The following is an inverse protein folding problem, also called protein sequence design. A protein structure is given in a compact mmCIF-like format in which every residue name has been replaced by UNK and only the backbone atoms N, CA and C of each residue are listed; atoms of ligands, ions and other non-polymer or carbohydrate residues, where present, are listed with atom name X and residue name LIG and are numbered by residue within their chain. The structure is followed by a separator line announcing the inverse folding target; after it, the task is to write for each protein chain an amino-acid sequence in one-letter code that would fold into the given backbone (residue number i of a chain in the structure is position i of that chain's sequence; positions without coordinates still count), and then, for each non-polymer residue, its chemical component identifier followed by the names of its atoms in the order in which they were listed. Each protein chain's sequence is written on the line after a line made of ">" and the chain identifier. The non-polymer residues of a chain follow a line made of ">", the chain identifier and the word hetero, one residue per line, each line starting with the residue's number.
data_IF_150887750646
#
_entry.id   IF_150887750646
#
_cell.length_a   1.000
_cell.length_b   1.000
_cell.length_c   1.000
_cell.angle_alpha   90.00
_cell.angle_beta   90.00
_cell.angle_gamma   90.00
#
_symmetry.space_group_name_H-M   'P 1'
#
loop_
_entity.id
_entity.type
_entity.pdbx_description
1 polymer ?
#
# COMPACT_ATOMS: atom_id res chain seq x y z
N UNK A 1 -5.23 -49.80 0.08
CA UNK A 1 -5.10 -48.65 0.05
C UNK A 1 -4.52 -48.30 -1.76
N UNK A 2 -3.73 -48.73 -1.92
CA UNK A 2 -2.73 -48.63 -3.04
C UNK A 2 -3.39 -48.72 -4.17
N UNK A 3 -4.17 -49.96 -4.58
CA UNK A 3 -5.42 -50.19 -5.88
C UNK A 3 -6.10 -49.46 -6.09
N UNK A 4 -6.86 -48.78 -4.83
CA UNK A 4 -8.10 -47.98 -5.03
C UNK A 4 -7.87 -46.34 -6.05
N UNK A 5 -6.43 -46.32 -5.80
CA UNK A 5 -5.75 -45.00 -6.60
C UNK A 5 -5.78 -45.46 -8.21
N UNK A 6 -4.99 -46.48 -8.38
CA UNK A 6 -5.08 -47.39 -10.00
C UNK A 6 -6.52 -47.21 -10.57
N UNK A 7 -7.66 -47.59 -9.80
CA UNK A 7 -8.72 -47.52 -10.42
C UNK A 7 -9.46 -46.68 -10.58
N UNK A 8 -9.37 -45.50 -9.67
CA UNK A 8 -9.91 -44.56 -10.45
C UNK A 8 -9.41 -43.57 -11.16
N UNK A 9 -8.08 -43.89 -11.36
CA UNK A 9 -7.74 -43.24 -12.79
C UNK A 9 -7.86 -43.41 -14.38
N UNK A 10 -8.17 -45.06 -13.96
CA UNK A 10 -8.90 -46.23 -15.14
C UNK A 10 -10.38 -45.63 -15.65
N UNK A 11 -11.33 -45.20 -14.37
CA UNK A 11 -12.90 -44.76 -14.74
C UNK A 11 -12.74 -43.67 -14.99
N UNK A 12 -11.93 -42.63 -14.80
CA UNK A 12 -12.12 -41.21 -15.01
C UNK A 12 -11.68 -41.39 -16.45
N UNK A 13 -11.03 -41.91 -17.00
CA UNK A 13 -10.47 -41.93 -18.77
C UNK A 13 -11.32 -42.85 -19.30
N UNK A 14 -12.44 -43.44 -19.12
CA UNK A 14 -13.15 -43.79 -19.72
C UNK A 14 -14.62 -43.17 -19.58
N UNK A 15 -14.46 -42.48 -18.68
CA UNK A 15 -15.83 -41.73 -18.90
C UNK A 15 -16.02 -40.38 -19.91
N UNK A 16 -14.93 -39.82 -19.82
CA UNK A 16 -15.07 -38.60 -21.18
C UNK A 16 -14.99 -39.23 -22.51
N UNK A 17 -14.63 -40.45 -22.58
CA UNK A 17 -15.13 -40.84 -24.03
C UNK A 17 -16.51 -40.58 -24.97
N UNK A 18 -17.39 -40.94 -23.80
CA UNK A 18 -18.78 -41.27 -24.88
C UNK A 18 -19.99 -39.77 -25.85
N UNK A 19 -19.01 -38.74 -25.11
CA UNK A 19 -19.20 -37.16 -25.70
C UNK A 19 -18.78 -36.38 -26.76
N UNK A 20 -17.22 -37.62 -27.71
CA UNK A 20 -16.76 -36.79 -28.27
C UNK A 20 -17.56 -36.67 -29.71
N UNK A 21 -18.52 -36.89 -29.97
CA UNK A 21 -18.87 -37.07 -31.58
C UNK A 21 -19.35 -36.16 -31.79
N UNK A 22 -19.43 -34.88 -31.10
CA UNK A 22 -20.55 -33.34 -31.66
C UNK A 22 -19.35 -32.40 -32.23
N UNK A 23 -17.78 -32.19 -31.93
CA UNK A 23 -17.39 -30.77 -31.54
C UNK A 23 -16.13 -31.17 -33.11
N UNK A 24 -16.17 -30.22 -34.03
CA UNK A 24 -15.22 -29.63 -35.38
C UNK A 24 -13.94 -29.67 -35.21
N UNK A 25 -13.17 -30.47 -35.99
CA UNK A 25 -11.91 -30.97 -36.15
C UNK A 25 -10.45 -30.03 -35.32
N UNK A 26 -10.83 -28.38 -34.97
CA UNK A 26 -10.04 -27.68 -34.06
C UNK A 26 -9.81 -27.78 -32.85
N UNK A 27 -10.51 -28.81 -31.83
CA UNK A 27 -10.55 -28.69 -30.53
C UNK A 27 -9.80 -30.08 -30.75
N UNK A 28 -9.31 -30.85 -31.36
CA UNK A 28 -8.64 -32.08 -31.05
C UNK A 28 -7.24 -31.79 -30.78
N UNK A 29 -6.54 -30.71 -31.01
CA UNK A 29 -5.52 -30.59 -30.34
C UNK A 29 -5.31 -29.87 -28.91
N UNK A 30 -6.57 -29.07 -28.67
CA UNK A 30 -6.15 -28.54 -27.27
C UNK A 30 -6.62 -29.88 -26.20
N UNK A 31 -6.92 -30.93 -26.56
CA UNK A 31 -6.94 -31.87 -25.67
C UNK A 31 -5.11 -32.51 -25.14
N UNK A 32 -4.36 -32.06 -26.07
CA UNK A 32 -3.04 -32.67 -25.61
C UNK A 32 -2.32 -31.76 -24.77
N UNK A 33 -2.76 -30.33 -24.94
CA UNK A 33 -2.89 -29.02 -23.63
C UNK A 33 -3.37 -29.37 -22.48
N UNK A 34 -3.86 -30.44 -22.27
CA UNK A 34 -5.00 -30.85 -21.29
C UNK A 34 -4.55 -31.64 -20.38
N UNK A 35 -3.92 -32.76 -21.03
CA UNK A 35 -2.97 -33.41 -20.24
C UNK A 35 -1.66 -33.04 -19.62
N UNK A 36 -1.46 -31.61 -20.32
CA UNK A 36 -0.23 -30.91 -19.52
C UNK A 36 -0.29 -30.27 -18.49
N UNK A 37 -1.71 -29.99 -18.48
CA UNK A 37 -2.75 -29.91 -17.40
C UNK A 37 -2.55 -30.85 -15.87
N UNK A 38 -2.73 -31.38 -16.04
CA UNK A 38 -2.55 -32.95 -15.13
C UNK A 38 -1.73 -33.15 -14.76
N UNK A 39 -0.15 -32.87 -15.39
CA UNK A 39 1.17 -32.77 -14.63
C UNK A 39 1.24 -31.83 -13.81
N UNK A 40 0.29 -30.88 -13.29
CA UNK A 40 0.40 -29.98 -12.13
C UNK A 40 -0.50 -30.23 -10.96
N UNK A 41 -1.67 -31.27 -11.33
CA UNK A 41 -2.41 -31.44 -10.22
C UNK A 41 -1.80 -32.67 -9.98
N UNK A 42 -0.60 -33.68 -9.96
CA UNK A 42 0.01 -34.53 -9.41
C UNK A 42 0.98 -33.97 -8.68
N UNK A 43 1.52 -33.15 -8.79
CA UNK A 43 2.10 -32.08 -7.41
C UNK A 43 1.63 -31.52 -6.51
N UNK A 44 0.28 -31.43 -6.62
CA UNK A 44 -0.38 -30.59 -5.30
C UNK A 44 -0.86 -31.21 -4.86
N UNK A 45 -1.14 -32.93 -5.25
CA UNK A 45 -1.94 -33.96 -4.85
C UNK A 45 -0.94 -34.39 -3.79
N UNK A 46 0.50 -34.36 -4.27
CA UNK A 46 1.98 -35.21 -3.63
C UNK A 46 2.01 -33.89 -2.19
N UNK A 47 2.13 -33.21 -2.65
CA UNK A 47 2.24 -32.04 -1.39
C UNK A 47 0.65 -32.32 0.13
N UNK A 48 -0.05 -32.23 -1.08
CA UNK A 48 -1.17 -32.58 0.02
C UNK A 48 -1.24 -34.10 0.48
N UNK A 49 -0.50 -34.72 0.26
CA UNK A 49 -0.47 -36.10 1.14
C UNK A 49 0.66 -36.37 1.76
N UNK A 50 1.70 -35.93 1.84
CA UNK A 50 3.19 -35.99 2.30
C UNK A 50 2.83 -34.59 3.48
N UNK A 51 2.06 -33.86 3.20
CA UNK A 51 1.70 -32.80 4.57
C UNK A 51 0.43 -33.35 5.97
N UNK A 52 -0.04 -34.61 4.89
CA UNK A 52 -1.22 -35.40 6.15
C UNK A 52 0.23 -36.59 6.74
N UNK A 53 0.68 -36.85 6.08
CA UNK A 53 2.06 -37.60 6.50
C UNK A 53 2.89 -37.61 7.31
N UNK A 54 3.42 -36.19 7.53
CA UNK A 54 4.73 -35.71 8.27
C UNK A 54 4.39 -34.59 8.38
N UNK A 55 3.14 -33.64 8.25
CA UNK A 55 2.94 -32.30 8.77
C UNK A 55 3.26 -31.29 7.90
N UNK A 56 2.46 -29.76 8.03
CA UNK A 56 2.56 -29.23 7.38
C UNK A 56 4.22 -28.41 7.43
N UNK A 57 4.47 -28.34 8.39
CA UNK A 57 6.01 -27.20 8.73
C UNK A 57 7.34 -28.26 8.09
N UNK A 58 6.94 -29.91 7.72
CA UNK A 58 8.22 -30.27 7.88
C UNK A 58 8.17 -30.88 6.03
N UNK A 59 6.98 -30.60 5.47
CA UNK A 59 6.89 -30.35 3.82
C UNK A 59 7.62 -29.43 2.92
N UNK A 60 8.42 -29.38 2.37
CA UNK A 60 9.31 -28.44 1.61
C UNK A 60 9.36 -29.23 0.50
N UNK A 61 9.25 -27.71 -0.45
CA UNK A 61 8.96 -27.84 -2.57
C UNK A 61 9.98 -28.84 -2.51
N UNK A 62 11.65 -28.80 -1.89
CA UNK A 62 12.54 -29.50 -2.23
C UNK A 62 12.29 -31.41 -2.06
N UNK A 63 11.41 -31.07 -1.05
CA UNK A 63 10.90 -32.71 -0.55
C UNK A 63 10.05 -33.01 -1.43
N UNK A 64 8.69 -32.15 -1.89
CA UNK A 64 7.71 -32.89 -3.14
C UNK A 64 8.37 -32.76 -4.36
N UNK A 65 10.01 -32.11 -4.73
CA UNK A 65 10.57 -32.58 -6.00
C UNK A 65 11.06 -33.90 -5.84
N UNK A 66 12.52 -33.81 -4.96
CA UNK A 66 12.52 -35.13 -4.35
C UNK A 66 12.07 -36.71 -4.57
N UNK A 67 10.26 -36.51 -3.97
CA UNK A 67 9.49 -38.00 -4.44
C UNK A 67 9.35 -37.24 -5.81
N UNK A 68 9.15 -36.34 -6.80
CA UNK A 68 8.43 -36.38 -7.97
C UNK A 68 9.50 -37.04 -8.60
N UNK A 69 10.96 -36.57 -8.52
CA UNK A 69 11.74 -37.20 -9.28
C UNK A 69 12.17 -38.66 -9.18
N UNK A 70 11.60 -39.08 -7.64
CA UNK A 70 11.80 -40.61 -7.44
C UNK A 70 10.98 -41.29 -8.27
N UNK A 71 9.84 -40.79 -8.56
CA UNK A 71 8.53 -41.48 -8.98
C UNK A 71 8.81 -40.82 -10.50
N UNK A 72 9.83 -40.32 -10.62
CA UNK A 72 9.84 -40.37 -12.34
C UNK A 72 11.01 -41.16 -12.73
N UNK A 73 11.31 -41.50 -11.59
CA UNK A 73 12.47 -42.66 -12.24
C UNK A 73 12.38 -44.10 -12.01
N UNK A 74 11.25 -43.90 -11.25
CA UNK A 74 10.46 -45.51 -11.35
C UNK A 74 9.62 -46.05 -12.37
N UNK A 75 9.81 -44.84 -13.09
CA UNK A 75 9.29 -45.54 -14.65
C UNK A 75 10.44 -45.71 -15.85
N UNK A 76 11.38 -45.49 -15.34
CA UNK A 76 12.84 -45.85 -15.91
C UNK A 76 13.73 -46.22 -15.20
N UNK A 77 13.53 -47.86 -15.31
CA UNK A 77 14.67 -48.85 -14.80
C UNK A 77 14.75 -49.44 -13.71
N UNK A 78 15.11 -50.84 -14.00
CA UNK A 78 15.73 -51.62 -12.29
C UNK A 78 16.91 -51.11 -12.25
N UNK A 79 17.06 -51.88 -10.93
CA UNK A 79 18.47 -51.78 -10.11
C UNK A 79 19.51 -51.63 -9.91
N UNK A 80 20.04 -51.43 -8.67
CA UNK A 80 21.54 -50.92 -7.69
C UNK A 80 21.57 -50.01 -7.11
N UNK A 81 21.11 -50.14 -5.63
CA UNK A 81 21.99 -49.76 -4.33
C UNK A 81 23.07 -48.64 -4.25
N UNK A 82 23.50 -48.13 -3.47
CA UNK A 82 24.15 -47.92 -2.21
C UNK A 82 23.08 -46.60 -0.98
N UNK A 83 23.77 -46.77 0.13
CA UNK A 83 23.14 -45.94 0.57
C UNK A 83 24.08 -44.97 1.63
N UNK A 84 23.82 -44.16 2.62
CA UNK A 84 24.50 -43.52 3.87
C UNK A 84 24.45 -41.75 3.79
N UNK A 85 24.53 -41.29 5.19
CA UNK A 85 24.25 -41.55 6.44
C UNK A 85 24.06 -40.07 7.18
N UNK A 86 22.96 -39.34 7.69
CA UNK A 86 22.70 -38.55 8.86
C UNK A 86 23.73 -37.77 9.35
N UNK A 87 23.37 -36.57 10.21
CA UNK A 87 23.32 -36.23 11.67
C UNK A 87 23.19 -34.89 11.81
N UNK A 88 22.70 -33.83 12.86
CA UNK A 88 23.35 -32.84 13.73
C UNK A 88 23.01 -31.70 13.85
N UNK A 89 22.08 -31.22 14.53
CA UNK A 89 21.61 -29.91 15.36
C UNK A 89 21.61 -29.60 17.01
N UNK A 90 22.14 -28.86 17.58
CA UNK A 90 21.97 -28.47 18.78
C UNK A 90 21.13 -27.29 19.22
N UNK A 91 20.46 -27.98 20.53
CA UNK A 91 19.57 -26.70 21.45
C UNK A 91 19.82 -25.94 22.89
N UNK A 92 19.81 -24.39 22.52
CA UNK A 92 19.84 -23.92 23.84
C UNK A 92 18.81 -23.38 25.05
N UNK A 93 19.38 -23.83 25.95
CA UNK A 93 18.70 -22.99 27.43
C UNK A 93 18.25 -21.85 28.20
N UNK A 94 17.12 -21.56 28.42
CA UNK A 94 16.90 -20.15 29.44
C UNK A 94 17.10 -20.47 30.44
N UNK A 95 17.22 -19.41 31.32
CA UNK A 95 17.33 -19.58 33.32
C UNK A 95 16.80 -17.63 33.56
N UNK A 96 16.12 -17.82 34.28
CA UNK A 96 15.85 -16.75 34.77
C UNK A 96 16.18 -15.45 35.83
N UNK A 97 15.75 -14.58 35.79
CA UNK A 97 16.16 -13.32 36.90
C UNK A 97 15.36 -12.45 37.48
N UNK A 98 15.39 -12.65 38.84
CA UNK A 98 14.78 -11.67 40.42
C UNK A 98 14.42 -9.76 39.73
N UNK A 99 13.23 -9.52 40.49
CA UNK A 99 12.97 -8.44 41.07
C UNK A 99 14.18 -7.75 42.18
N UNK A 100 14.08 -5.82 41.77
CA UNK A 100 14.40 -5.40 43.36
C UNK A 100 13.75 -4.20 43.22
N UNK A 101 13.51 -3.15 44.47
CA UNK A 101 12.85 -2.25 44.64
C UNK A 101 13.82 -1.13 44.98
N UNK A 102 13.23 0.39 44.83
CA UNK A 102 14.74 1.26 45.05
C UNK A 102 13.51 2.29 46.61
N UNK A 103 14.07 2.69 47.27
CA UNK A 103 13.98 3.63 48.37
C UNK A 103 13.19 5.01 48.42
N UNK A 104 12.35 5.54 49.14
CA UNK A 104 12.19 7.06 49.24
C UNK A 104 13.18 8.38 49.75
N UNK A 105 12.81 9.63 49.28
CA UNK A 105 13.71 10.61 49.54
C UNK A 105 13.16 11.44 50.47
N UNK A 106 13.62 12.12 51.68
CA UNK A 106 12.82 13.27 52.62
C UNK A 106 13.47 14.49 51.72
N UNK A 107 12.16 15.47 52.14
CA UNK A 107 12.57 16.68 51.24
C UNK A 107 12.46 17.85 52.18
N UNK A 108 12.57 17.89 53.28
CA UNK A 108 12.78 18.79 54.61
C UNK A 108 14.39 19.97 53.99
N UNK A 109 13.97 20.80 53.30
CA UNK A 109 15.04 22.33 53.17
C UNK A 109 14.69 22.58 52.12
N UNK A 110 14.23 24.20 52.42
CA UNK A 110 13.99 25.48 51.17
C UNK A 110 12.67 25.95 51.69
N UNK A 111 12.73 26.82 53.07
CA UNK A 111 11.97 28.28 53.17
C UNK A 111 12.85 29.35 53.16
N UNK A 112 12.64 29.94 52.41
CA UNK A 112 13.25 31.41 52.70
C UNK A 112 12.39 32.45 51.45
N UNK A 113 12.45 33.71 51.53
CA UNK A 113 11.78 34.64 50.37
C UNK A 113 10.74 34.49 49.69
N UNK A 114 9.40 34.89 50.26
CA UNK A 114 8.42 36.05 49.60
C UNK A 114 7.53 36.43 50.68
N UNK A 115 7.59 37.31 51.37
CA UNK A 115 6.56 37.86 51.83
C UNK A 115 5.42 39.10 51.11
N UNK A 116 4.45 38.70 51.11
CA UNK A 116 3.67 39.68 50.58
C UNK A 116 2.42 39.18 49.91
N UNK A 117 1.51 38.09 50.32
CA UNK A 117 0.41 37.83 50.19
C UNK A 117 -0.06 36.49 50.91
N UNK A 118 -1.17 37.24 51.70
CA UNK A 118 -1.58 36.26 52.73
C UNK A 118 -1.75 34.76 51.69
N UNK A 119 -1.43 33.57 51.53
CA UNK A 119 -1.66 32.51 51.21
C UNK A 119 -2.92 32.07 52.14
N UNK A 120 -4.04 32.32 51.38
CA UNK A 120 -5.04 31.82 51.95
C UNK A 120 -4.88 30.51 51.91
N UNK A 121 -5.52 29.85 53.17
CA UNK A 121 -5.86 28.17 53.06
C UNK A 121 -5.94 27.14 51.62
N UNK A 122 -5.57 26.62 51.05
CA UNK A 122 -6.59 25.74 50.14
C UNK A 122 -7.96 24.92 50.63
N UNK A 123 -7.93 25.00 52.23
CA UNK A 123 -9.60 25.22 52.27
C UNK A 123 -10.12 25.97 53.26
N UNK A 124 -9.78 27.60 53.13
CA UNK A 124 -10.52 28.70 53.10
C UNK A 124 -11.57 28.59 52.45
N UNK A 125 -13.16 28.85 53.33
CA UNK A 125 -14.23 28.81 53.04
C UNK A 125 -14.96 29.87 52.36
N UNK A 126 -14.78 29.74 51.28
CA UNK A 126 -15.40 31.01 50.12
C UNK A 126 -16.74 31.61 50.14
N UNK A 127 -16.67 32.92 50.68
CA UNK A 127 -18.18 33.26 50.94
C UNK A 127 -18.99 33.35 49.40
N UNK A 128 -20.80 33.28 49.95
CA UNK A 128 -21.90 33.11 48.89
C UNK A 128 -21.64 34.07 47.96
N UNK A 129 -20.85 35.48 48.38
CA UNK A 129 -20.83 36.61 47.31
C UNK A 129 -19.27 36.32 46.11
N UNK A 130 -18.15 35.57 46.83
CA UNK A 130 -17.21 35.21 45.68
C UNK A 130 -17.47 33.79 45.01
N UNK A 131 -18.26 32.65 45.84
CA UNK A 131 -18.56 31.71 45.09
C UNK A 131 -19.16 31.77 43.80
N UNK A 132 -20.26 32.80 44.10
CA UNK A 132 -21.39 33.31 42.98
C UNK A 132 -20.32 33.82 41.52
N UNK A 133 -18.94 34.56 41.77
CA UNK A 133 -18.16 34.92 40.74
C UNK A 133 -17.51 33.97 40.21
N UNK A 134 -17.26 33.17 41.07
CA UNK A 134 -16.41 31.90 40.50
C UNK A 134 -17.12 31.17 38.89
N UNK A 135 -16.81 31.43 37.79
CA UNK A 135 -17.51 31.56 36.44
C UNK A 135 -17.03 29.90 36.29
N UNK A 136 -17.76 28.85 36.75
CA UNK A 136 -17.64 27.42 36.30
C UNK A 136 -17.93 27.17 34.84
N UNK A 137 -16.22 26.36 34.65
CA UNK A 137 -16.38 26.00 32.97
C UNK A 137 -17.19 25.63 32.57
N UNK A 138 -18.30 25.76 31.48
CA UNK A 138 -19.57 24.78 31.74
C UNK A 138 -19.04 22.99 32.05
N UNK A 139 -20.33 22.40 32.66
CA UNK A 139 -20.19 21.34 32.42
C UNK A 139 -20.18 19.87 31.55
N UNK A 140 -18.49 19.61 31.42
CA UNK A 140 -18.45 18.46 30.38
C UNK A 140 -19.60 17.58 30.89
N UNK A 141 -20.38 16.77 29.41
CA UNK A 141 -21.56 16.08 29.78
C UNK A 141 -20.78 15.09 29.94
N UNK A 142 -21.69 14.35 31.23
CA UNK A 142 -21.24 12.93 31.70
C UNK A 142 -21.33 12.11 30.54
N UNK A 143 -20.39 11.54 30.13
CA UNK A 143 -20.15 10.06 29.21
C UNK A 143 -20.72 10.16 27.87
N UNK A 144 -20.18 11.24 27.28
CA UNK A 144 -19.98 11.75 25.96
C UNK A 144 -19.09 10.81 25.00
N UNK A 145 -19.92 10.24 24.14
CA UNK A 145 -18.57 8.71 23.21
C UNK A 145 -18.53 9.35 21.87
N UNK A 146 -18.78 10.43 21.39
CA UNK A 146 -18.47 11.16 20.78
C UNK A 146 -18.12 12.77 20.04
N UNK A 147 -17.48 13.21 20.06
CA UNK A 147 -17.22 14.86 19.65
C UNK A 147 -18.20 15.26 19.18
N UNK A 148 -19.20 14.91 18.47
CA UNK A 148 -20.46 15.37 17.88
C UNK A 148 -21.47 16.26 19.40
N UNK A 149 -21.55 15.42 20.04
CA UNK A 149 -22.21 15.73 21.29
C UNK A 149 -21.49 16.96 22.01
N UNK A 150 -20.43 17.15 22.01
CA UNK A 150 -19.63 18.22 22.40
C UNK A 150 -19.61 19.40 21.13
N UNK A 151 -19.94 19.01 19.97
CA UNK A 151 -20.17 20.42 18.77
C UNK A 151 -20.90 21.42 19.07
N UNK A 152 -22.06 21.08 20.04
CA UNK A 152 -23.05 22.26 20.32
C UNK A 152 -22.49 23.63 21.57
N UNK A 153 -21.65 22.67 22.09
CA UNK A 153 -20.66 23.38 23.11
C UNK A 153 -19.64 23.95 23.11
N UNK A 154 -18.70 23.98 21.51
CA UNK A 154 -17.68 24.49 21.57
C UNK A 154 -17.55 24.85 20.18
N UNK A 155 -17.25 26.24 20.64
CA UNK A 155 -17.32 27.39 19.19
C UNK A 155 -16.46 26.69 18.25
N UNK A 156 -14.71 26.51 19.04
CA UNK A 156 -14.30 25.78 18.36
C UNK A 156 -14.65 24.78 17.22
N UNK A 157 -15.17 23.20 17.43
CA UNK A 157 -15.27 22.62 17.24
C UNK A 157 -16.64 23.05 15.96
N UNK A 158 -17.40 23.98 16.65
CA UNK A 158 -18.56 24.18 15.44
C UNK A 158 -17.97 24.96 14.39
N UNK A 159 -17.01 25.92 14.62
CA UNK A 159 -15.94 26.27 13.53
C UNK A 159 -15.42 25.66 12.53
N UNK A 160 -14.35 24.45 13.06
CA UNK A 160 -14.29 22.95 12.41
C UNK A 160 -15.53 22.46 11.21
N UNK A 161 -16.38 22.00 12.41
CA UNK A 161 -17.30 21.47 11.43
C UNK A 161 -17.62 22.58 10.34
N UNK A 162 -17.72 23.99 10.53
CA UNK A 162 -18.03 24.71 9.36
C UNK A 162 -17.02 25.24 7.93
N UNK A 163 -15.73 24.79 8.48
CA UNK A 163 -14.50 24.34 7.60
C UNK A 163 -14.84 23.37 6.74
N UNK A 164 -15.20 22.49 6.93
CA UNK A 164 -15.25 21.15 6.56
C UNK A 164 -14.88 19.97 6.78
N UNK A 165 -14.47 20.10 8.17
CA UNK A 165 -13.38 19.25 9.49
C UNK A 165 -14.33 17.89 9.60
N UNK A 166 -14.20 16.97 9.21
CA UNK A 166 -14.79 15.47 9.04
C UNK A 166 -14.44 14.91 10.73
N UNK A 167 -15.25 15.64 11.29
CA UNK A 167 -14.82 15.00 12.88
C UNK A 167 -15.06 13.54 13.57
N UNK A 168 -15.78 12.99 12.43
CA UNK A 168 -15.92 11.43 12.54
C UNK A 168 -14.77 10.63 12.08
N UNK A 169 -13.49 11.10 11.14
CA UNK A 169 -12.58 10.35 11.19
C UNK A 169 -11.34 10.67 11.83
N UNK A 170 -11.81 12.33 13.05
CA UNK A 170 -10.84 12.29 13.75
C UNK A 170 -11.03 11.54 15.21
N UNK A 171 -12.39 11.20 15.25
CA UNK A 171 -12.48 10.80 16.39
C UNK A 171 -11.92 9.20 16.94
N UNK A 172 -11.90 8.66 15.63
CA UNK A 172 -11.47 7.27 15.65
C UNK A 172 -9.53 7.63 15.50
N UNK A 173 -8.84 8.18 15.91
CA UNK A 173 -7.58 8.86 16.17
C UNK A 173 -6.93 8.93 17.47
N UNK A 174 -6.23 7.81 17.98
CA UNK A 174 -5.84 8.28 19.28
C UNK A 174 -5.37 9.68 19.35
N UNK A 175 -5.59 10.34 20.15
CA UNK A 175 -4.81 11.78 20.80
C UNK A 175 -5.88 12.92 19.69
N UNK A 176 -6.75 12.44 19.41
CA UNK A 176 -7.15 13.55 17.96
C UNK A 176 -8.00 14.00 19.00
N UNK A 177 -9.01 13.78 19.61
CA UNK A 177 -10.37 14.19 19.94
C UNK A 177 -9.63 15.33 21.49
N UNK A 178 -8.91 14.26 21.73
CA UNK A 178 -8.28 15.23 23.33
C UNK A 178 -7.23 16.76 23.16
N UNK A 179 -6.79 16.39 21.44
CA UNK A 179 -6.28 17.76 20.85
C UNK A 179 -7.33 18.93 20.89
N UNK A 180 -8.22 18.51 19.73
CA UNK A 180 -9.51 19.21 18.98
C UNK A 180 -10.25 20.03 20.40
N UNK A 181 -10.22 18.98 21.83
CA UNK A 181 -11.01 19.59 22.83
C UNK A 181 -9.92 20.80 23.55
N UNK A 182 -8.65 20.71 23.23
CA UNK A 182 -7.53 21.52 24.29
C UNK A 182 -7.45 22.63 23.13
N UNK A 183 -7.75 22.94 22.10
CA UNK A 183 -7.19 24.35 21.05
C UNK A 183 -8.11 25.24 21.57
N UNK A 184 -7.91 26.58 21.00
CA UNK A 184 -8.40 27.57 20.94
C UNK A 184 -8.73 27.92 19.66
N UNK A 185 -9.63 28.23 19.01
CA UNK A 185 -9.78 28.46 17.66
C UNK A 185 -9.10 29.59 17.23
N UNK A 186 -9.25 30.66 17.66
CA UNK A 186 -8.43 31.98 17.37
C UNK A 186 -7.21 31.84 17.56
N UNK A 187 -6.66 31.81 18.90
CA UNK A 187 -5.09 31.66 18.92
C UNK A 187 -4.31 30.30 18.47
N UNK A 188 -4.63 29.70 18.34
CA UNK A 188 -4.09 27.98 18.12
C UNK A 188 -4.27 27.88 16.42
N UNK A 189 -5.94 27.71 16.28
CA UNK A 189 -6.11 27.39 15.02
C UNK A 189 -6.07 28.21 13.76
N UNK A 190 -6.62 29.61 13.98
CA UNK A 190 -6.58 30.75 12.87
C UNK A 190 -5.16 30.78 12.08
N UNK A 191 -3.94 31.24 12.95
CA UNK A 191 -2.63 31.58 12.74
C UNK A 191 -2.39 30.50 11.99
N UNK A 192 -2.78 29.15 11.88
CA UNK A 192 -2.31 27.88 11.07
C UNK A 192 -2.89 27.91 9.95
N UNK A 193 -4.18 28.40 9.73
CA UNK A 193 -4.86 28.45 8.77
C UNK A 193 -4.89 29.60 7.94
N UNK A 194 -4.60 30.43 8.12
CA UNK A 194 -3.69 31.64 7.85
C UNK A 194 -2.30 31.39 7.36
N UNK A 195 -1.78 30.87 7.83
CA UNK A 195 -0.08 30.36 7.50
C UNK A 195 -0.75 29.54 6.05
N UNK A 196 -1.45 28.53 6.14
CA UNK A 196 -1.74 27.16 5.28
C UNK A 196 -1.92 27.76 3.81
N UNK A 197 -2.98 29.57 3.88
CA UNK A 197 -3.74 29.95 2.80
C UNK A 197 -2.44 30.83 2.50
N UNK A 198 -1.43 31.36 3.16
CA UNK A 198 -0.49 32.18 2.33
C UNK A 198 0.52 31.26 1.40
N UNK A 199 1.14 30.06 2.48
CA UNK A 199 1.35 28.81 1.79
C UNK A 199 1.08 28.88 0.25
N UNK A 200 -0.21 28.89 -0.05
CA UNK A 200 -1.15 28.74 -0.99
C UNK A 200 -2.24 27.50 -1.09
N UNK A 201 -2.39 27.06 -0.04
CA UNK A 201 -3.43 26.19 -0.09
C UNK A 201 -5.23 26.94 -0.34
N UNK A 202 -5.93 26.29 -0.71
CA UNK A 202 -7.00 26.82 -0.50
C UNK A 202 -8.21 26.99 0.46
N UNK A 203 -8.92 27.64 0.38
CA UNK A 203 -9.44 27.82 1.47
C UNK A 203 -10.66 26.56 1.69
N UNK A 204 -11.29 25.94 0.18
CA UNK A 204 -12.02 24.74 0.09
C UNK A 204 -11.66 23.27 0.31
N UNK A 205 -9.86 23.44 0.84
CA UNK A 205 -9.25 22.37 1.08
C UNK A 205 -8.62 22.86 2.69
N UNK A 206 -9.13 23.80 3.24
CA UNK A 206 -8.60 23.81 4.49
C UNK A 206 -9.27 22.65 5.76
N UNK A 207 -10.37 22.22 5.52
CA UNK A 207 -11.11 21.43 5.83
C UNK A 207 -10.87 20.01 6.02
N UNK A 208 -10.78 19.66 4.36
CA UNK A 208 -9.80 18.09 4.24
C UNK A 208 -8.48 18.45 4.43
N UNK A 209 -7.81 19.12 4.15
CA UNK A 209 -6.25 19.12 4.81
C UNK A 209 -6.47 18.65 6.84
N UNK A 210 -6.69 19.66 7.40
CA UNK A 210 -7.00 19.28 8.44
C UNK A 210 -7.82 17.80 9.04
N UNK A 211 -8.73 17.38 8.69
CA UNK A 211 -9.28 16.25 8.50
C UNK A 211 -8.17 15.07 8.41
N UNK A 212 -7.23 15.39 7.42
CA UNK A 212 -6.57 14.33 7.22
C UNK A 212 -5.17 14.69 8.08
N UNK A 213 -4.73 15.70 8.55
CA UNK A 213 -3.70 16.00 9.24
C UNK A 213 -3.88 16.77 10.33
N UNK A 214 -4.63 16.67 11.71
CA UNK A 214 -5.04 17.06 12.82
C UNK A 214 -3.79 17.46 13.34
N UNK A 215 -2.87 17.15 13.39
CA UNK A 215 -1.42 17.47 14.45
C UNK A 215 -0.72 18.53 13.64
N UNK A 216 -1.09 19.23 12.74
CA UNK A 216 -0.50 20.56 12.35
C UNK A 216 -0.76 21.64 12.95
N UNK A 217 -1.99 21.39 13.89
CA UNK A 217 -2.00 22.58 14.98
C UNK A 217 -1.01 22.23 16.31
N UNK A 218 -0.54 20.99 16.32
CA UNK A 218 0.41 21.11 17.52
C UNK A 218 1.70 21.81 16.75
N UNK A 219 2.18 21.77 16.02
CA UNK A 219 3.24 22.95 15.38
C UNK A 219 3.78 24.17 15.44
N UNK A 220 4.46 24.27 15.44
CA UNK A 220 5.20 25.70 16.24
C UNK A 220 5.20 26.51 14.90
N UNK A 221 4.46 27.80 14.59
CA UNK A 221 4.54 28.75 13.31
C UNK A 221 5.98 29.09 12.58
N UNK A 222 6.75 29.18 13.60
CA UNK A 222 7.88 29.50 12.81
C UNK A 222 8.96 28.14 12.11
N UNK A 223 8.91 27.10 12.52
CA UNK A 223 9.27 25.56 12.38
C UNK A 223 8.13 25.43 10.83
N UNK A 224 7.24 25.82 11.05
CA UNK A 224 6.37 25.87 9.64
C UNK A 224 7.16 26.15 8.50
N UNK A 225 7.29 27.89 8.88
CA UNK A 225 7.95 28.46 7.56
C UNK A 225 9.44 28.20 7.56
N UNK A 226 10.00 28.05 8.71
CA UNK A 226 11.47 27.15 8.08
C UNK A 226 11.29 26.64 7.40
N UNK A 227 10.73 25.14 7.33
CA UNK A 227 10.06 24.00 6.83
C UNK A 227 9.82 24.41 5.28
N UNK A 228 8.79 25.67 5.25
CA UNK A 228 8.78 26.07 3.47
C UNK A 228 9.72 26.91 2.93
N UNK A 229 10.56 27.59 3.68
CA UNK A 229 11.79 28.71 3.03
C UNK A 229 12.36 26.97 3.23
N UNK A 230 13.06 25.96 3.24
CA UNK A 230 13.82 25.38 3.10
C UNK A 230 13.59 24.64 1.54
N UNK A 231 12.25 24.22 1.42
CA UNK A 231 11.43 23.75 0.12
C UNK A 231 11.68 24.81 -0.80
N UNK A 232 11.66 26.12 -0.56
CA UNK A 232 12.19 27.33 -1.26
C UNK A 232 13.67 27.23 -1.96
N UNK A 233 14.32 27.03 -0.96
CA UNK A 233 15.93 27.09 -1.38
C UNK A 233 16.09 25.78 -2.06
N UNK A 234 15.68 24.64 -1.88
CA UNK A 234 15.59 23.59 -2.50
C UNK A 234 14.98 23.98 -4.60
N UNK A 235 14.99 25.04 -4.44
CA UNK A 235 14.11 25.33 -5.90
C UNK A 235 12.77 25.18 -5.98
N UNK A 236 12.28 24.51 -5.28
CA UNK A 236 10.54 24.40 -5.52
C UNK A 236 9.75 25.44 -5.29
N UNK A 237 9.93 26.10 -6.42
CA UNK A 237 8.20 27.51 -6.73
C UNK A 237 7.12 27.58 -6.23
N UNK A 238 6.64 28.44 -5.66
CA UNK A 238 5.39 28.81 -4.74
C UNK A 238 4.05 28.16 -5.06
N UNK A 239 4.29 27.61 -6.51
CA UNK A 239 3.14 26.63 -6.66
C UNK A 239 3.36 25.72 -6.62
N UNK A 240 4.83 24.83 -6.47
CA UNK A 240 5.19 23.70 -6.44
C UNK A 240 4.71 23.41 -4.99
N UNK A 241 5.31 24.21 -4.01
CA UNK A 241 5.15 24.18 -2.73
C UNK A 241 3.57 23.81 -2.18
N UNK A 242 3.19 24.91 -2.82
CA UNK A 242 1.56 24.97 -2.37
C UNK A 242 1.10 23.50 -3.00
N UNK A 243 0.66 23.05 -3.75
CA UNK A 243 0.30 21.56 -4.51
C UNK A 243 1.38 20.53 -3.77
N UNK A 244 2.39 20.73 -3.42
CA UNK A 244 2.69 19.90 -2.41
C UNK A 244 2.35 19.59 -1.11
N UNK A 245 1.95 20.55 -0.02
CA UNK A 245 1.49 20.60 1.07
C UNK A 245 -0.06 20.28 0.90
N UNK A 246 -0.66 20.77 -0.06
CA UNK A 246 -1.87 20.21 -0.24
C UNK A 246 -2.16 19.18 -0.63
N UNK A 247 -1.32 18.16 -1.18
CA UNK A 247 -1.35 16.57 -1.48
C UNK A 247 -0.79 15.64 -0.48
N UNK A 248 0.20 16.28 0.45
CA UNK A 248 0.53 15.42 1.43
C UNK A 248 0.99 16.40 2.74
N UNK A 249 -0.16 16.56 3.12
CA UNK A 249 -0.43 17.49 4.38
C UNK A 249 0.47 17.14 5.76
N UNK A 250 1.26 15.76 5.67
CA UNK A 250 1.71 15.66 6.95
C UNK A 250 3.33 16.44 6.19
N UNK A 251 3.64 16.97 5.36
CA UNK A 251 5.27 17.14 4.43
C UNK A 251 5.74 17.92 6.09
N UNK A 252 5.30 18.97 6.02
CA UNK A 252 5.56 19.70 7.49
C UNK A 252 5.80 19.77 8.23
N UNK A 253 5.56 18.59 8.70
CA UNK A 253 6.00 17.91 10.37
C UNK A 253 7.46 17.58 10.42
N UNK A 254 7.74 17.24 9.35
CA UNK A 254 9.41 16.62 9.00
C UNK A 254 10.23 17.78 9.09
N UNK A 255 11.29 17.86 10.20
CA UNK A 255 12.23 18.04 10.53
C UNK A 255 12.97 18.48 8.79
N UNK A 256 13.65 19.81 8.74
CA UNK A 256 14.61 20.02 7.74
C UNK A 256 15.38 19.18 7.54
N UNK A 257 16.11 19.03 8.19
CA UNK A 257 16.99 17.87 8.39
C UNK A 257 16.57 16.13 7.82
N UNK A 258 15.17 15.55 8.04
CA UNK A 258 14.34 14.79 7.56
C UNK A 258 13.92 15.05 5.99
N UNK A 259 13.75 16.33 5.82
CA UNK A 259 13.24 16.64 4.78
C UNK A 259 14.34 16.23 3.64
N UNK A 260 15.82 16.83 4.06
CA UNK A 260 16.91 16.54 2.92
C UNK A 260 17.58 15.18 2.71
N UNK A 261 17.49 14.36 3.87
CA UNK A 261 17.55 13.17 4.28
C UNK A 261 16.77 12.12 3.02
N UNK A 262 15.44 12.47 3.03
CA UNK A 262 14.30 11.81 2.50
C UNK A 262 14.75 12.09 1.09
N UNK A 263 14.65 13.51 0.08
CA UNK A 263 15.20 13.97 -0.93
C UNK A 263 16.37 13.41 -1.19
N UNK A 264 17.31 13.37 -0.51
CA UNK A 264 18.59 12.75 -0.93
C UNK A 264 18.61 11.38 -1.29
N UNK A 265 17.39 10.69 -0.65
CA UNK A 265 17.56 9.79 -0.26
C UNK A 265 16.86 9.13 -2.46
N UNK A 266 15.63 9.93 -2.73
CA UNK A 266 15.13 9.36 -3.85
C UNK A 266 16.33 9.89 -4.83
N UNK A 267 16.78 11.20 -4.66
CA UNK A 267 18.07 11.49 -5.86
C UNK A 267 19.19 10.11 -6.31
N UNK A 268 19.37 9.88 -4.83
CA UNK A 268 20.48 8.38 -5.06
C UNK A 268 20.36 7.06 -5.44
N UNK A 269 18.83 6.95 -4.66
CA UNK A 269 18.42 4.77 -5.23
C UNK A 269 18.20 5.21 -6.71
N UNK A 270 17.14 6.35 -7.08
CA UNK A 270 16.46 6.35 -8.55
C UNK A 270 17.72 6.62 -9.59
N UNK A 271 19.29 7.73 -8.91
CA UNK A 271 20.08 7.86 -9.46
C UNK A 271 19.68 9.15 -10.77
N UNK A 272 18.61 10.52 -9.96
CA UNK A 272 18.32 11.12 -11.21
C UNK A 272 18.92 12.26 -10.59
N UNK A 273 18.57 13.62 -11.69
CA UNK A 273 18.97 14.23 -11.77
C UNK A 273 18.42 15.23 -10.45
N UNK A 274 18.44 16.77 -10.04
CA UNK A 274 18.25 17.43 -8.79
C UNK A 274 16.54 17.52 -9.57
N UNK A 275 16.62 18.49 -10.71
CA UNK A 275 15.08 18.56 -11.31
C UNK A 275 14.45 17.90 -11.17
N UNK A 276 14.77 16.60 -12.53
CA UNK A 276 14.12 15.04 -11.96
C UNK A 276 13.22 14.59 -10.88
N UNK A 277 14.22 14.86 -9.57
CA UNK A 277 14.21 14.08 -8.50
C UNK A 277 12.91 15.16 -8.16
N UNK A 278 12.95 17.05 -7.94
CA UNK A 278 12.08 17.50 -7.70
C UNK A 278 10.93 17.15 -8.93
N UNK A 279 10.85 17.48 -9.86
CA UNK A 279 9.24 17.05 -10.65
C UNK A 279 8.72 15.70 -10.22
N UNK A 280 9.54 14.42 -9.58
CA UNK A 280 9.31 13.29 -9.15
C UNK A 280 8.07 13.73 -7.82
N UNK A 281 8.97 14.37 -6.77
CA UNK A 281 8.38 14.92 -5.99
C UNK A 281 7.24 15.55 -5.78
N UNK A 282 7.02 16.61 -6.70
CA UNK A 282 5.80 17.62 -6.99
C UNK A 282 4.99 16.33 -7.71
N UNK A 283 4.97 15.80 -8.14
CA UNK A 283 4.05 14.71 -8.67
C UNK A 283 3.67 13.85 -7.84
N UNK A 284 4.26 13.26 -6.82
CA UNK A 284 3.54 12.45 -5.96
C UNK A 284 4.54 13.45 -4.50
N UNK A 285 4.31 13.92 -3.94
CA UNK A 285 4.50 14.45 -3.34
C UNK A 285 4.51 13.15 -1.58
N UNK A 286 3.26 12.10 -1.49
CA UNK A 286 3.57 11.47 -0.42
C UNK A 286 4.40 10.88 0.08
N UNK A 287 5.62 10.37 -1.38
CA UNK A 287 7.00 9.58 -1.28
C UNK A 287 7.90 10.15 0.14
N UNK A 288 7.85 11.49 0.31
CA UNK A 288 8.35 12.60 1.34
C UNK A 288 7.72 11.68 2.85
N UNK A 289 6.41 11.70 2.80
CA UNK A 289 5.80 11.71 3.91
C UNK A 289 6.13 9.93 4.28
N UNK A 290 5.95 9.08 3.16
CA UNK A 290 5.87 7.40 3.50
C UNK A 290 6.92 7.11 3.74
N UNK A 291 6.89 5.81 4.10
CA UNK A 291 8.16 4.94 4.51
C UNK A 291 8.49 4.39 3.45
N UNK A 292 10.00 4.38 3.52
CA UNK A 292 11.46 4.41 2.58
C UNK A 292 11.27 3.18 2.32
N UNK A 293 10.61 2.36 3.19
CA UNK A 293 10.88 0.70 2.86
C UNK A 293 10.42 -0.33 1.58
N UNK A 294 8.83 0.49 1.30
CA UNK A 294 8.21 -0.27 -0.15
C UNK A 294 9.17 -0.02 -1.49
N UNK A 295 9.74 1.70 -0.97
CA UNK A 295 10.36 2.02 -2.08
C UNK A 295 12.14 1.12 -2.61
N UNK A 296 12.10 0.93 -1.33
CA UNK A 296 13.53 0.06 -1.62
C UNK A 296 13.53 -1.40 -1.66
N UNK A 297 12.22 -1.51 -1.85
CA UNK A 297 11.62 -3.02 -2.09
C UNK A 297 11.45 -2.82 -3.67
N UNK A 298 10.47 -2.53 -3.56
CA UNK A 298 10.38 -2.34 -5.43
C UNK A 298 11.30 -1.94 -6.51
N UNK A 299 12.36 -1.29 -5.79
CA UNK A 299 13.41 -0.97 -6.64
C UNK A 299 13.84 -2.23 -7.11
N UNK A 300 14.70 -2.94 -6.17
CA UNK A 300 15.00 -4.12 -5.88
C UNK A 300 13.86 -5.71 -7.08
N UNK A 301 12.90 -5.18 -6.85
CA UNK A 301 11.68 -6.05 -7.37
C UNK A 301 11.92 -5.82 -9.00
N UNK A 302 12.13 -4.85 -9.19
CA UNK A 302 11.60 -4.32 -10.68
C UNK A 302 13.27 -4.82 -11.57
N UNK A 303 14.93 -4.17 -10.36
CA UNK A 303 15.60 -4.60 -11.10
C UNK A 303 15.87 -6.32 -11.00
N UNK A 304 15.48 -7.03 -10.22
CA UNK A 304 15.88 -8.44 -9.94
C UNK A 304 14.77 -9.47 -10.44
N UNK A 305 13.40 -9.25 -10.35
CA UNK A 305 12.33 -9.81 -10.69
C UNK A 305 11.91 -9.61 -11.68
N UNK A 306 12.01 -8.62 -12.06
CA UNK A 306 11.40 -8.06 -13.09
C UNK A 306 11.80 -8.11 -14.71
N UNK A 307 13.41 -7.63 -14.37
CA UNK A 307 14.63 -7.54 -15.02
C UNK A 307 14.45 -6.63 -15.72
N UNK A 308 14.00 -5.04 -15.53
CA UNK A 308 14.24 -3.77 -16.04
C UNK A 308 15.65 -3.41 -15.75
N UNK A 309 16.44 -2.64 -16.16
CA UNK A 309 17.53 -2.02 -16.69
C UNK A 309 17.80 -0.75 -15.41
N UNK A 310 18.47 -0.63 -14.29
CA UNK A 310 18.56 0.84 -14.06
C UNK A 310 17.58 1.85 -14.79
N UNK A 311 18.24 2.20 -16.05
CA UNK A 311 17.96 3.54 -16.94
C UNK A 311 16.50 3.62 -17.63
N UNK A 312 15.87 2.31 -17.55
CA UNK A 312 13.98 1.74 -17.77
C UNK A 312 13.58 1.80 -15.99
N UNK A 313 13.78 1.43 -15.35
CA UNK A 313 13.28 1.94 -13.81
C UNK A 313 13.31 3.12 -13.63
N UNK A 314 14.42 4.22 -14.20
CA UNK A 314 14.80 5.47 -13.94
C UNK A 314 13.27 6.10 -14.65
N UNK A 315 12.53 5.80 -15.97
CA UNK A 315 12.30 6.14 -17.03
C UNK A 315 10.79 5.85 -16.40
N UNK A 316 10.28 4.37 -15.87
CA UNK A 316 9.10 3.88 -15.63
C UNK A 316 8.69 4.83 -14.29
N UNK A 317 9.66 4.92 -13.56
CA UNK A 317 9.57 6.01 -11.90
C UNK A 317 8.97 7.29 -12.52
N UNK A 318 9.78 7.78 -12.82
CA UNK A 318 9.30 9.32 -13.22
C UNK A 318 8.51 9.73 -14.39
N UNK A 319 7.50 8.25 -14.68
CA UNK A 319 6.41 8.52 -15.72
C UNK A 319 5.57 8.33 -14.85
N UNK A 320 5.14 7.50 -13.92
CA UNK A 320 4.57 6.51 -12.46
C UNK A 320 5.17 6.79 -11.54
N UNK A 321 5.26 7.22 -10.86
CA UNK A 321 5.82 8.04 -9.73
C UNK A 321 5.25 6.62 -8.27
N UNK A 322 3.87 6.54 -8.40
CA UNK A 322 3.51 5.51 -7.75
C UNK A 322 3.43 4.20 -7.59
N UNK A 323 4.27 3.75 -8.74
CA UNK A 323 5.10 2.04 -8.80
C UNK A 323 5.94 1.94 -7.99
N UNK A 324 6.61 3.45 -7.23
CA UNK A 324 7.67 2.92 -6.14
C UNK A 324 6.84 2.42 -4.66
N UNK A 325 5.78 2.69 -4.67
CA UNK A 325 5.00 2.70 -3.04
C UNK A 325 3.90 1.48 -3.36
N UNK A 326 3.98 0.48 -4.76
CA UNK A 326 2.67 0.18 -5.18
C UNK A 326 3.06 -1.38 -4.11
N UNK A 327 1.67 -2.23 -3.77
CA UNK A 327 2.19 -3.72 -3.25
C UNK A 327 2.94 -4.29 -4.41
N UNK A 328 3.58 -4.38 -3.89
CA UNK A 328 4.63 -6.02 -4.54
C UNK A 328 3.52 -7.06 -5.32
N UNK A 329 2.71 -7.44 -4.64
CA UNK A 329 2.26 -9.09 -5.21
C UNK A 329 1.13 -8.22 -6.65
N UNK A 330 0.97 -6.72 -6.70
CA UNK A 330 0.01 -6.35 -7.66
C UNK A 330 1.04 -5.75 -8.24
N UNK A 331 1.94 -5.60 -8.15
CA UNK A 331 3.28 -4.85 -9.53
C UNK A 331 3.80 -6.48 -10.26
N UNK A 332 4.03 -7.33 -9.46
CA UNK A 332 4.54 -8.19 -9.84
C UNK A 332 3.49 -9.25 -10.41
N UNK A 333 2.14 -9.54 -10.50
CA UNK A 333 1.17 -9.98 -11.33
C UNK A 333 0.92 -9.16 -12.32
N UNK A 334 0.90 -8.08 -12.09
CA UNK A 334 0.66 -6.63 -13.61
C UNK A 334 1.85 -7.56 -14.48
N UNK A 335 3.24 -7.19 -13.95
CA UNK A 335 4.34 -7.90 -15.15
C UNK A 335 4.57 -8.97 -15.44
N UNK A 336 4.02 -9.99 -14.62
CA UNK A 336 3.81 -11.63 -14.99
C UNK A 336 2.86 -11.49 -16.22
N UNK A 337 1.25 -11.55 -16.16
CA UNK A 337 0.40 -11.08 -17.22
C UNK A 337 1.10 -10.41 -18.12
N UNK A 338 1.42 -9.53 -18.19
CA UNK A 338 1.93 -8.69 -19.73
C UNK A 338 2.61 -9.42 -20.57
N UNK A 339 3.78 -9.68 -19.59
CA UNK A 339 5.37 -9.76 -20.00
C UNK A 339 5.05 -11.80 -20.80
N UNK A 340 4.82 -12.50 -19.44
CA UNK A 340 4.57 -13.83 -19.60
C UNK A 340 3.59 -14.59 -20.53
N UNK A 341 2.41 -13.69 -20.25
CA UNK A 341 0.92 -14.03 -20.84
C UNK A 341 0.71 -13.59 -21.98
N UNK A 342 0.82 -12.14 -21.91
CA UNK A 342 0.95 -11.05 -23.41
C UNK A 342 1.58 -11.60 -24.18
N UNK A 343 3.04 -11.87 -23.66
CA UNK A 343 4.32 -11.85 -24.84
C UNK A 343 4.84 -10.37 -24.84
N UNK A 344 4.63 -9.62 -24.19
CA UNK A 344 4.83 -7.95 -24.09
C UNK A 344 6.43 -7.67 -24.01
N UNK A 345 7.29 -7.43 -25.04
CA UNK A 345 8.86 -7.20 -24.42
C UNK A 345 8.51 -6.01 -23.46
N UNK A 346 9.98 -6.21 -22.36
CA UNK A 346 10.46 -4.85 -21.86
C UNK A 346 10.41 -3.46 -22.42
N UNK A 347 10.68 -3.83 -23.32
CA UNK A 347 11.06 -1.99 -24.17
C UNK A 347 9.65 -1.69 -24.56
N UNK A 348 8.51 -2.04 -24.78
CA UNK A 348 7.28 -1.85 -25.07
C UNK A 348 6.40 -1.21 -23.95
N UNK A 349 6.50 -2.13 -22.46
CA UNK A 349 6.74 -1.55 -21.23
C UNK A 349 6.91 -0.27 -20.83
N UNK A 350 8.28 -0.32 -20.65
CA UNK A 350 8.66 1.30 -20.59
C UNK A 350 8.33 2.03 -21.19
N UNK A 351 8.12 1.69 -22.77
CA UNK A 351 7.17 2.92 -23.46
C UNK A 351 5.86 3.63 -22.75
N UNK A 352 4.92 2.66 -22.21
CA UNK A 352 3.74 2.80 -21.41
C UNK A 352 3.45 2.29 -20.34
N UNK A 353 4.42 2.74 -19.43
CA UNK A 353 4.27 2.56 -17.60
C UNK A 353 3.44 2.70 -16.97
N UNK A 354 2.27 3.33 -17.60
CA UNK A 354 0.57 3.57 -17.31
C UNK A 354 0.15 1.87 -16.90
N UNK A 355 0.64 1.15 -17.59
CA UNK A 355 0.20 -0.45 -17.12
C UNK A 355 0.29 -1.00 -15.99
N UNK A 356 1.55 -0.19 -15.17
CA UNK A 356 1.47 -0.32 -13.83
C UNK A 356 0.01 0.41 -12.72
N UNK A 357 -0.47 1.58 -13.07
CA UNK A 357 -1.39 1.90 -12.77
C UNK A 357 -2.66 1.94 -13.13
N UNK A 358 -2.87 0.75 -13.53
CA UNK A 358 -4.06 -0.09 -14.44
C UNK A 358 -4.58 -1.13 -12.95
N UNK A 359 -5.78 -0.83 -13.53
CA UNK A 359 -6.83 -2.70 -12.45
C UNK A 359 -5.83 -3.58 -13.47
N UNK A 360 -5.26 -4.87 -12.59
CA UNK A 360 -4.89 -6.01 -13.66
C UNK A 360 -6.29 -6.31 -14.40
N UNK A 361 -7.20 -6.93 -13.42
CA UNK A 361 -8.64 -6.99 -13.74
C UNK A 361 -8.81 -6.84 -15.18
N UNK A 362 -8.67 -5.41 -15.36
CA UNK A 362 -9.31 -4.94 -16.79
C UNK A 362 -8.46 -4.90 -17.97
N UNK A 363 -7.32 -5.10 -17.42
CA UNK A 363 -6.22 -5.74 -18.79
C UNK A 363 -6.55 -7.18 -18.74
N UNK A 364 -6.46 -7.87 -18.05
CA UNK A 364 -6.93 -8.97 -18.39
C UNK A 364 -8.11 -9.82 -19.20
N UNK A 365 -9.40 -8.60 -18.98
CA UNK A 365 -10.55 -8.98 -19.37
C UNK A 365 -10.54 -8.72 -20.76
N UNK A 366 -9.66 -7.34 -20.92
CA UNK A 366 -9.78 -6.97 -22.37
C UNK A 366 -8.29 -7.59 -23.40
N UNK A 367 -7.69 -7.95 -22.64
CA UNK A 367 -6.37 -9.01 -23.70
C UNK A 367 -7.37 -10.27 -23.87
N UNK A 368 -8.14 -11.05 -22.64
CA UNK A 368 -8.73 -12.24 -23.15
C UNK A 368 -10.14 -12.02 -24.53
N UNK A 369 -10.47 -11.03 -24.19
CA UNK A 369 -11.72 -10.58 -25.26
C UNK A 369 -10.78 -10.49 -26.52
N UNK A 370 -9.70 -9.46 -26.77
CA UNK A 370 -9.33 -9.92 -27.77
C UNK A 370 -8.22 -10.82 -28.49
N UNK A 371 -8.14 -11.70 -27.37
CA UNK A 371 -7.73 -13.42 -27.63
C UNK A 371 -8.73 -13.85 -28.69
N UNK A 372 -9.77 -14.13 -28.02
CA UNK A 372 -11.02 -14.63 -28.24
C UNK A 372 -11.49 -14.10 -29.51
N UNK A 373 -11.32 -12.72 -29.78
CA UNK A 373 -11.28 -12.64 -31.54
C UNK A 373 -10.47 -12.40 -32.62
N UNK A 374 -9.14 -13.02 -32.21
CA UNK A 374 -8.27 -13.24 -32.84
C UNK A 374 -7.09 -11.90 -33.08
N UNK A 375 -7.48 -10.83 -32.56
CA UNK A 375 -7.29 -9.56 -32.32
C UNK A 375 -6.12 -9.44 -31.58
N UNK A 376 -5.74 -10.13 -30.86
CA UNK A 376 -4.58 -9.69 -30.12
C UNK A 376 -3.40 -9.27 -30.31
N UNK A 377 -2.94 -8.52 -31.01
CA UNK A 377 -1.72 -7.93 -31.62
C UNK A 377 -0.95 -7.02 -30.90
N UNK A 378 0.26 -7.42 -30.05
CA UNK A 378 1.00 -6.14 -29.29
C UNK A 378 2.24 -5.86 -29.70
N UNK A 379 2.56 -5.93 -31.19
CA UNK A 379 3.73 -5.66 -32.15
C UNK A 379 3.65 -4.64 -33.02
N UNK A 380 4.17 -3.77 -32.68
CA UNK A 380 3.58 -2.29 -33.58
C UNK A 380 4.13 -2.27 -34.46
N UNK A 381 5.05 -2.98 -35.19
CA UNK A 381 5.28 -3.45 -36.67
C UNK A 381 4.23 -4.40 -37.78
N UNK A 382 3.29 -5.16 -36.97
CA UNK A 382 2.22 -5.69 -37.42
C UNK A 382 0.84 -4.49 -37.60
N UNK A 383 0.30 -5.00 -38.86
CA UNK A 383 -1.16 -4.14 -39.33
C UNK A 383 -2.13 -5.13 -37.53
N UNK A 384 -3.08 -3.89 -37.51
CA UNK A 384 -4.10 -4.06 -36.41
C UNK A 384 -3.34 -4.30 -34.65
N UNK A 385 -2.45 -3.25 -35.18
CA UNK A 385 -1.56 -3.42 -33.50
C UNK A 385 -2.36 -2.09 -32.71
N UNK A 386 -2.54 -3.12 -31.16
CA UNK A 386 -3.01 -2.18 -30.04
C UNK A 386 -2.01 -2.12 -29.29
N UNK A 387 -1.75 -0.33 -28.98
CA UNK A 387 -0.66 0.22 -28.03
C UNK A 387 -1.64 -0.38 -26.27
N UNK A 388 -0.28 -0.67 -25.37
CA UNK A 388 -0.80 -0.86 -24.31
C UNK A 388 -1.68 0.61 -23.69
N UNK A 389 -1.18 1.25 -23.76
CA UNK A 389 -1.84 2.44 -23.01
C UNK A 389 -3.24 2.90 -23.61
N UNK A 390 -3.48 2.39 -25.29
CA UNK A 390 -4.90 2.18 -25.68
C UNK A 390 -5.47 0.89 -25.08
N UNK A 391 -5.19 0.02 -24.44
CA UNK A 391 -5.59 -1.11 -23.58
C UNK A 391 -5.74 -0.70 -22.32
N UNK A 392 -4.87 -0.04 -21.68
CA UNK A 392 -5.17 0.24 -20.09
C UNK A 392 -6.17 1.33 -20.13
N UNK A 393 -6.15 2.95 -21.18
CA UNK A 393 -6.15 4.21 -20.68
C UNK A 393 -7.84 4.40 -21.30
N UNK A 394 -8.48 3.79 -22.26
CA UNK A 394 -9.70 3.92 -23.28
C UNK A 394 -10.55 3.50 -22.14
N UNK A 395 -11.86 4.30 -22.61
CA UNK A 395 -13.65 3.39 -22.26
C UNK A 395 -13.71 2.49 -22.89
N UNK A 396 -14.47 1.68 -22.43
CA UNK A 396 -14.87 0.39 -22.86
C UNK A 396 -15.69 0.63 -24.12
N UNK A 397 -16.54 1.80 -24.38
CA UNK A 397 -17.10 2.08 -25.56
C UNK A 397 -16.18 1.92 -26.56
N UNK A 398 -14.96 3.19 -26.88
CA UNK A 398 -13.96 3.24 -27.48
C UNK A 398 -13.43 1.72 -27.80
N UNK A 399 -12.53 1.00 -27.15
CA UNK A 399 -12.11 0.36 -26.89
C UNK A 399 -13.03 -0.91 -27.30
N UNK A 400 -14.56 -1.50 -27.52
CA UNK A 400 -14.96 -2.14 -28.35
C UNK A 400 -15.27 -1.54 -30.05
N UNK A 401 -15.48 -0.34 -30.31
CA UNK A 401 -15.72 -0.13 -32.00
C UNK A 401 -14.46 -0.12 -32.07
N UNK A 402 -13.33 0.31 -31.49
CA UNK A 402 -12.17 1.05 -32.08
C UNK A 402 -11.10 -0.10 -32.66
N UNK A 403 -11.01 -0.98 -31.03
CA UNK A 403 -9.49 -2.29 -31.29
C UNK A 403 -10.65 -3.82 -31.24
N UNK A 404 -11.33 -4.16 -30.63
CA UNK A 404 -12.00 -5.12 -30.79
C UNK A 404 -12.83 -5.34 -31.69
N UNK A 405 -13.25 -4.04 -32.74
CA UNK A 405 -14.18 -4.02 -33.63
C UNK A 405 -15.98 -5.13 -33.43
N UNK A 406 -15.70 -4.85 -32.30
CA UNK A 406 -17.30 -5.58 -31.36
C UNK A 406 -18.08 -4.96 -30.77
N UNK A 407 -19.69 -5.28 -30.52
CA UNK A 407 -20.18 -4.56 -29.59
C UNK A 407 -19.57 -4.16 -28.20
N UNK A 408 -20.63 -3.16 -27.20
CA UNK A 408 -20.27 -3.35 -25.98
C UNK A 408 -21.07 -4.32 -25.56
N UNK A 409 -22.09 -5.07 -25.81
CA UNK A 409 -22.97 -5.89 -25.11
C UNK A 409 -21.87 -6.94 -25.44
N UNK A 410 -21.63 -7.47 -26.60
CA UNK A 410 -20.60 -8.97 -26.74
C UNK A 410 -19.71 -8.81 -25.92
N UNK A 411 -19.03 -7.71 -25.50
CA UNK A 411 -17.89 -7.91 -24.77
C UNK A 411 -18.81 -8.28 -23.54
N UNK A 412 -19.64 -7.29 -22.48
CA UNK A 412 -20.09 -7.76 -21.81
C UNK A 412 -20.50 -9.42 -21.21
N UNK A 413 -21.01 -10.03 -22.57
CA UNK A 413 -21.47 -11.10 -22.77
C UNK A 413 -20.42 -12.08 -22.37
N UNK A 414 -19.50 -11.54 -22.94
CA UNK A 414 -17.89 -12.28 -23.18
C UNK A 414 -17.18 -12.29 -21.62
N UNK A 415 -17.55 -10.97 -20.65
CA UNK A 415 -17.40 -11.06 -19.43
C UNK A 415 -17.79 -11.96 -18.81
N UNK A 416 -19.33 -12.44 -18.79
CA UNK A 416 -20.12 -13.19 -18.00
C UNK A 416 -19.79 -14.39 -18.05
N UNK A 417 -18.85 -15.25 -18.93
CA UNK A 417 -17.79 -16.50 -19.50
C UNK A 417 -16.58 -16.43 -18.51
N UNK A 418 -15.96 -15.40 -18.14
CA UNK A 418 -14.58 -15.33 -17.21
C UNK A 418 -14.85 -15.89 -15.55
#
# INVERSE_FOLDING_TARGET
>A
MFLVVCQISRRFSLLNTSNFAQFPRGLRHSAALSQRFERKNETVALRQLLGHLYGPERTTWSSVMLLRRHFAHLNTEDDTVVMSSEQNLPSIKLDPQENQVLPSTNLDALSEDLEGATLQSPLEEITENEAAQIAADLPIPPDSFTLRDYVDQSETLKKLVFLGVDLSKLEKRPNVATLLLKVDFEKDVTPILLFLKDVGVEDDHLGAFLTRNPFILNEDLENLQKRVSYLRKKEFNKEAVARMVAKAPYLLNFSVERLDNRLGFFQRELGLSTEKTRDLIIRLPRLITGSLEPVRENLKVCEIELGFKKNEIQHIATKVPKMLSANKKKLTETFDYVHNIMGIPHHLIVKFPQVFNSKLLKIKERHLFLKFLGRAVYDPTKPNYVSLDKLTSSPDEIFCVEFAKASVQDYEQFLKTL
#
